data_IF_234305294841
#
_entry.id   IF_234305294841
#
_cell.length_a   1.000
_cell.length_b   1.000
_cell.length_c   1.000
_cell.angle_alpha   90.00
_cell.angle_beta   90.00
_cell.angle_gamma   90.00
#
_symmetry.space_group_name_H-M   'P 1'
#
loop_
_entity.id
_entity.type
_entity.pdbx_description
1 polymer ?
#
# COMPACT_ATOMS: atom_id res chain seq x y z
N UNK A 1 17.92 -21.57 -28.84
CA UNK A 1 17.34 -22.50 -27.79
C UNK A 1 17.75 -21.74 -26.31
N UNK A 2 16.99 -21.29 -25.78
CA UNK A 2 16.59 -20.88 -24.69
C UNK A 2 17.21 -21.32 -23.36
N UNK A 3 18.01 -20.90 -22.52
CA UNK A 3 18.43 -21.98 -21.57
C UNK A 3 17.22 -21.76 -20.45
N UNK A 4 17.16 -23.13 -19.67
CA UNK A 4 16.33 -23.26 -19.12
C UNK A 4 16.48 -22.24 -17.46
N UNK A 5 15.58 -21.73 -16.71
CA UNK A 5 16.39 -20.98 -15.59
C UNK A 5 16.99 -21.91 -14.13
N UNK A 6 17.26 -23.07 -14.33
CA UNK A 6 17.87 -23.97 -13.32
C UNK A 6 19.65 -24.34 -13.68
N UNK A 7 19.89 -23.73 -14.61
CA UNK A 7 21.10 -23.77 -15.41
C UNK A 7 22.15 -22.48 -15.28
N UNK A 8 22.14 -21.90 -14.76
CA UNK A 8 22.11 -20.40 -14.75
C UNK A 8 23.36 -20.53 -13.78
N UNK A 9 24.84 -20.12 -13.99
CA UNK A 9 25.93 -20.30 -13.28
C UNK A 9 26.35 -19.02 -11.94
N UNK A 10 26.70 -18.95 -11.14
CA UNK A 10 26.85 -18.22 -10.32
C UNK A 10 27.66 -16.99 -10.98
N UNK A 11 28.18 -16.83 -11.68
CA UNK A 11 28.59 -15.91 -12.61
C UNK A 11 27.58 -15.04 -13.47
N UNK A 12 26.53 -16.02 -13.88
CA UNK A 12 25.27 -15.08 -14.60
C UNK A 12 24.69 -14.61 -13.71
N UNK A 13 24.30 -15.12 -12.52
CA UNK A 13 23.26 -14.39 -11.32
C UNK A 13 24.13 -13.01 -11.54
N UNK A 14 25.29 -13.09 -10.85
CA UNK A 14 26.71 -11.68 -10.52
C UNK A 14 26.51 -10.72 -11.99
N UNK A 15 26.65 -11.16 -13.04
CA UNK A 15 26.62 -10.45 -14.27
C UNK A 15 25.04 -9.90 -14.73
N UNK A 16 23.82 -10.42 -13.93
CA UNK A 16 22.72 -10.41 -14.04
C UNK A 16 21.97 -9.26 -12.73
N UNK A 17 22.85 -9.10 -11.92
CA UNK A 17 22.77 -7.92 -11.12
C UNK A 17 23.23 -6.74 -11.48
N UNK A 18 22.62 -6.27 -12.28
CA UNK A 18 22.76 -4.65 -12.70
C UNK A 18 22.65 -4.15 -11.35
N UNK A 19 23.89 -3.61 -11.22
CA UNK A 19 23.72 -2.79 -9.57
C UNK A 19 22.12 -1.65 -10.12
N UNK A 20 20.92 -2.08 -9.57
CA UNK A 20 20.16 -1.22 -9.35
C UNK A 20 20.79 0.21 -8.62
N UNK A 21 20.76 1.28 -9.37
CA UNK A 21 21.23 2.35 -8.43
C UNK A 21 20.65 3.18 -7.43
N UNK A 22 21.11 2.31 -6.19
CA UNK A 22 20.65 2.62 -5.08
C UNK A 22 20.29 4.46 -5.12
N UNK A 23 19.76 5.18 -5.19
CA UNK A 23 18.85 6.81 -5.33
C UNK A 23 19.78 6.98 -3.81
N UNK A 24 20.79 7.03 -3.47
CA UNK A 24 21.38 7.74 -2.34
C UNK A 24 20.81 9.03 -1.91
N UNK A 25 19.73 9.23 -1.19
CA UNK A 25 18.99 10.00 -0.85
C UNK A 25 19.68 10.60 0.63
N UNK A 26 19.54 12.13 0.52
CA UNK A 26 20.19 12.55 0.96
C UNK A 26 19.36 12.98 2.54
N UNK A 27 19.96 12.18 3.58
CA UNK A 27 19.16 11.93 4.94
C UNK A 27 19.35 13.62 5.65
N UNK A 28 17.85 13.90 6.23
CA UNK A 28 17.59 14.71 7.24
C UNK A 28 17.02 14.46 8.26
N UNK A 29 16.96 15.90 9.12
CA UNK A 29 16.73 15.67 10.65
C UNK A 29 15.18 15.84 10.74
N UNK A 30 14.44 15.05 11.09
CA UNK A 30 13.19 16.00 11.80
C UNK A 30 12.52 15.42 13.16
N UNK A 31 12.54 16.74 13.84
CA UNK A 31 12.38 16.20 15.33
C UNK A 31 13.66 15.25 16.30
N UNK A 32 14.95 15.54 15.71
CA UNK A 32 15.81 14.94 16.26
C UNK A 32 15.98 13.78 15.75
N UNK A 33 15.24 13.41 14.97
CA UNK A 33 15.09 12.12 14.77
C UNK A 33 15.64 12.14 12.79
N UNK A 34 16.52 10.77 12.46
CA UNK A 34 16.87 11.07 11.21
C UNK A 34 15.48 10.25 10.01
N UNK A 35 15.31 11.34 9.35
CA UNK A 35 14.16 11.14 8.15
C UNK A 35 15.22 11.53 6.40
N UNK A 36 14.34 10.29 5.88
CA UNK A 36 14.85 11.01 4.47
C UNK A 36 13.43 11.39 3.78
N UNK A 37 13.87 12.90 3.51
CA UNK A 37 12.87 13.38 2.64
C UNK A 37 12.41 12.76 1.03
N UNK A 38 11.04 12.47 1.30
CA UNK A 38 10.39 11.59 -0.10
C UNK A 38 10.75 13.53 -1.09
N UNK A 39 10.66 12.55 -2.23
CA UNK A 39 10.56 13.58 -3.53
C UNK A 39 8.76 14.06 -3.77
N UNK A 40 8.13 14.79 -4.48
CA UNK A 40 6.90 15.10 -4.40
C UNK A 40 6.25 13.72 -5.61
N UNK A 41 6.97 13.45 -6.18
CA UNK A 41 6.65 12.36 -7.60
C UNK A 41 6.35 11.41 -6.58
N UNK A 42 7.48 11.18 -5.14
CA UNK A 42 7.23 9.21 -4.11
C UNK A 42 6.27 9.43 -3.82
N UNK A 43 5.82 11.04 -2.95
CA UNK A 43 4.87 11.03 -2.51
C UNK A 43 3.54 10.86 -3.22
N UNK A 44 3.52 11.29 -4.34
CA UNK A 44 2.63 11.55 -5.24
C UNK A 44 2.22 9.79 -5.49
N UNK A 45 3.13 9.06 -5.87
CA UNK A 45 3.31 7.61 -6.44
C UNK A 45 2.79 6.80 -5.25
N UNK A 46 2.89 7.01 -3.73
CA UNK A 46 2.46 6.49 -2.47
C UNK A 46 1.37 6.97 -2.25
N UNK A 47 0.56 7.78 -2.84
CA UNK A 47 -0.46 7.99 -2.34
C UNK A 47 -1.44 7.69 -3.04
N UNK A 48 -1.12 6.87 -4.35
CA UNK A 48 -2.05 6.25 -6.10
C UNK A 48 -2.45 5.06 -5.39
N UNK A 49 -2.12 4.67 -3.97
CA UNK A 49 -2.71 3.31 -3.38
C UNK A 49 -3.60 3.47 -2.37
N UNK A 50 -4.00 4.69 -2.11
CA UNK A 50 -4.86 5.39 -1.36
C UNK A 50 -6.14 6.16 -2.06
N UNK A 51 -6.01 6.24 -3.38
CA UNK A 51 -6.90 7.34 -4.13
C UNK A 51 -8.57 6.83 -4.23
N UNK A 52 -8.82 6.20 -4.14
CA UNK A 52 -10.19 5.70 -3.24
C UNK A 52 -10.69 4.84 -2.26
N UNK A 53 -9.56 5.52 -1.01
CA UNK A 53 -9.83 5.09 0.26
C UNK A 53 -10.48 5.81 1.49
N UNK A 54 -11.45 5.33 1.89
CA UNK A 54 -12.18 6.11 3.08
C UNK A 54 -11.94 5.56 3.94
N UNK A 55 -11.38 6.33 4.91
CA UNK A 55 -10.73 6.51 6.59
C UNK A 55 -12.49 6.68 7.12
N UNK A 56 -12.57 5.61 8.06
CA UNK A 56 -13.92 5.79 8.99
C UNK A 56 -13.55 5.78 10.43
N UNK A 57 -13.85 6.73 10.81
CA UNK A 57 -13.28 7.18 12.11
C UNK A 57 -14.54 6.97 13.18
N UNK A 58 -14.07 5.85 14.19
CA UNK A 58 -15.19 5.31 15.01
C UNK A 58 -14.69 5.56 16.69
N UNK A 59 -14.81 6.66 16.92
CA UNK A 59 -14.59 7.31 18.52
C UNK A 59 -14.55 6.77 19.75
N UNK A 60 -15.78 6.08 19.71
CA UNK A 60 -15.63 5.31 20.81
C UNK A 60 -16.22 3.41 20.55
N UNK A 61 -16.39 3.10 19.92
CA UNK A 61 -16.53 1.65 19.73
C UNK A 61 -16.63 1.25 18.47
N UNK A 62 -15.08 0.44 17.96
CA UNK A 62 -15.43 0.51 16.55
C UNK A 62 -16.03 -1.01 16.11
N UNK A 63 -17.33 -1.17 14.98
CA UNK A 63 -17.70 -2.06 14.65
C UNK A 63 -17.10 -3.36 14.16
N UNK A 64 -17.25 -4.40 14.67
CA UNK A 64 -16.43 -5.60 13.91
C UNK A 64 -17.09 -5.30 12.39
N UNK A 65 -15.28 -6.10 11.61
CA UNK A 65 -15.34 -5.79 10.20
C UNK A 65 -16.75 -6.38 9.82
N UNK A 66 -16.49 -7.99 10.22
CA UNK A 66 -18.04 -8.75 9.93
C UNK A 66 -19.45 -8.33 9.86
N UNK A 67 -19.53 -6.80 10.86
CA UNK A 67 -21.09 -6.60 10.86
C UNK A 67 -21.27 -5.08 9.60
N UNK A 68 -20.37 -4.79 9.81
CA UNK A 68 -19.54 -3.21 8.45
C UNK A 68 -19.59 -4.19 7.00
N UNK A 69 -19.57 -5.51 6.67
CA UNK A 69 -19.46 -6.26 5.65
C UNK A 69 -21.35 -6.28 5.47
N UNK A 70 -21.77 -7.12 6.49
CA UNK A 70 -23.38 -6.76 6.92
C UNK A 70 -24.16 -5.88 5.92
N UNK A 71 -23.46 -4.54 6.92
CA UNK A 71 -24.31 -3.24 6.61
C UNK A 71 -24.38 -3.09 5.00
N UNK A 72 -22.55 -3.03 4.57
CA UNK A 72 -22.68 -2.70 2.70
C UNK A 72 -23.50 -3.66 2.12
N UNK A 73 -23.38 -5.11 2.45
CA UNK A 73 -24.15 -5.90 1.49
C UNK A 73 -25.75 -5.60 1.47
N UNK A 74 -26.31 -4.81 2.63
CA UNK A 74 -27.57 -4.64 2.63
C UNK A 74 -27.87 -3.28 2.06
N UNK A 75 -26.65 -2.18 1.24
CA UNK A 75 -26.60 -1.19 0.57
C UNK A 75 -26.49 -1.95 -1.09
N UNK A 76 -26.26 -3.30 -1.38
CA UNK A 76 -25.99 -3.57 -2.68
C UNK A 76 -24.66 -3.07 -2.72
N UNK A 77 -24.06 -2.86 -1.87
CA UNK A 77 -22.01 -2.63 -2.10
C UNK A 77 -21.02 -3.94 -1.88
N UNK A 78 -21.30 -4.76 -2.01
CA UNK A 78 -21.48 -6.31 -1.51
C UNK A 78 -20.12 -6.34 -2.86
N UNK A 79 -18.93 -7.02 -2.46
CA UNK A 79 -17.70 -6.54 -3.80
C UNK A 79 -17.22 -5.62 -4.30
N UNK A 80 -17.90 -4.53 -3.82
CA UNK A 80 -17.45 -3.11 -4.44
C UNK A 80 -16.78 -2.51 -3.47
N UNK A 81 -16.94 -2.70 -2.55
CA UNK A 81 -16.30 -1.76 -0.94
C UNK A 81 -15.35 -3.46 -0.04
N UNK A 82 -14.21 -3.00 -0.24
CA UNK A 82 -13.34 -3.53 0.08
C UNK A 82 -13.04 -3.09 1.70
N UNK A 83 -13.00 -3.82 2.75
CA UNK A 83 -13.19 -3.11 4.00
C UNK A 83 -12.11 -3.36 5.45
N UNK A 84 -11.43 -3.24 5.73
CA UNK A 84 -10.32 -3.06 6.88
C UNK A 84 -10.04 -2.51 7.72
N UNK A 85 -8.94 -3.45 8.65
CA UNK A 85 -8.72 -2.16 9.75
C UNK A 85 -7.69 -1.67 9.45
N UNK A 86 -8.24 -0.28 9.74
CA UNK A 86 -6.83 0.94 9.95
C UNK A 86 -5.95 0.59 11.53
N UNK A 87 -7.13 1.17 12.53
CA UNK A 87 -6.19 1.07 13.46
C UNK A 87 -6.86 0.46 14.82
N UNK A 88 -7.05 1.16 15.81
CA UNK A 88 -8.25 0.98 17.07
C UNK A 88 -9.65 1.38 16.55
N UNK A 89 -9.62 2.50 16.19
CA UNK A 89 -10.55 3.38 16.21
C UNK A 89 -10.81 3.56 14.77
N UNK A 90 -10.62 3.11 13.56
CA UNK A 90 -10.52 3.69 12.05
C UNK A 90 -10.48 2.56 11.46
N UNK A 91 -11.75 2.55 10.22
CA UNK A 91 -12.10 1.09 9.91
C UNK A 91 -11.38 1.82 8.06
N UNK A 92 -10.71 0.93 7.40
CA UNK A 92 -10.26 1.38 6.44
C UNK A 92 -11.95 0.93 4.73
N UNK A 93 -12.06 1.59 3.96
CA UNK A 93 -12.47 1.06 2.76
C UNK A 93 -11.75 1.46 1.85
N UNK A 94 -12.04 0.83 0.77
CA UNK A 94 -11.51 0.68 -0.57
C UNK A 94 -12.38 0.15 -1.42
N UNK A 95 -12.41 1.69 -2.68
CA UNK A 95 -13.58 1.52 -3.26
C UNK A 95 -12.43 0.89 -4.90
N UNK A 96 -12.86 0.55 -5.98
CA UNK A 96 -12.12 -0.03 -7.31
C UNK A 96 -12.67 1.71 -7.85
N UNK A 97 -13.70 2.18 -8.35
CA UNK A 97 -13.59 3.18 -8.53
C UNK A 97 -14.29 4.70 -8.06
N UNK A 98 -14.18 5.68 -8.07
CA UNK A 98 -14.61 6.84 -7.97
C UNK A 98 -16.35 6.95 -8.10
N UNK A 99 -16.74 5.91 -8.66
CA UNK A 99 -18.66 6.19 -9.11
C UNK A 99 -19.15 5.14 -7.45
N UNK A 100 -18.40 4.24 -7.26
CA UNK A 100 -18.47 2.98 -6.74
C UNK A 100 -19.14 3.75 -4.63
#
# INVERSE_FOLDING_TARGET
MSILPWEKSFEDIAASMKSEVVDVHETSVYKNEPYIPDSKEEIHKSAQWFRYDLVGKFSHIKPRLLVVQQVLNTFELSGKVRVGNFDGKHILFHFDKEED
#
